data_IF_587272253055
#
_entry.id   IF_587272253055
#
_cell.length_a   1.000
_cell.length_b   1.000
_cell.length_c   1.000
_cell.angle_alpha   90.00
_cell.angle_beta   90.00
_cell.angle_gamma   90.00
#
_symmetry.space_group_name_H-M   'P 1'
#
loop_
_entity.id
_entity.type
_entity.pdbx_description
1 polymer ?
#
# COMPACT_ATOMS: atom_id res chain seq x y z
N UNK A 1 -14.75 7.00 4.91
CA UNK A 1 -14.10 6.37 4.09
C UNK A 1 -13.59 7.25 2.83
N UNK A 2 -13.15 7.03 1.65
CA UNK A 2 -12.37 7.39 0.56
C UNK A 2 -13.12 7.81 -0.24
N UNK A 3 -13.60 9.44 -0.41
CA UNK A 3 -13.81 9.51 -2.10
C UNK A 3 -13.45 9.15 -3.13
N UNK A 4 -11.76 9.23 -3.16
CA UNK A 4 -11.12 9.11 -3.99
C UNK A 4 -10.09 7.72 -4.55
N UNK A 5 -10.02 6.74 -4.96
CA UNK A 5 -9.35 5.71 -5.10
C UNK A 5 -8.80 5.24 -5.71
N UNK A 6 -7.28 5.40 -6.10
CA UNK A 6 -6.64 4.73 -7.54
C UNK A 6 -5.44 4.17 -7.12
N UNK A 7 -5.17 2.92 -8.16
CA UNK A 7 -3.81 1.83 -7.69
C UNK A 7 -2.84 1.77 -8.75
N UNK A 8 -1.62 2.01 -8.14
CA UNK A 8 -0.63 1.96 -9.17
C UNK A 8 0.74 1.33 -8.80
N UNK A 9 1.64 1.16 -9.39
CA UNK A 9 2.75 0.74 -9.15
C UNK A 9 4.11 1.78 -9.54
N UNK A 10 4.62 1.90 -8.05
CA UNK A 10 6.00 2.45 -7.25
C UNK A 10 6.82 1.79 -8.58
N UNK A 11 7.65 3.30 -9.72
CA UNK A 11 8.82 3.31 -10.27
C UNK A 11 9.42 2.94 -9.67
N UNK A 12 10.23 4.40 -8.93
CA UNK A 12 11.13 4.78 -7.98
C UNK A 12 10.85 6.39 -7.58
N UNK A 13 12.21 6.74 -6.89
CA UNK A 13 11.78 7.91 -6.35
C UNK A 13 13.21 8.80 -7.26
N UNK A 14 12.47 10.30 -7.17
CA UNK A 14 13.15 10.84 -8.16
C UNK A 14 13.56 12.58 -6.95
N UNK A 15 13.80 13.47 -7.61
CA UNK A 15 13.54 14.79 -6.99
C UNK A 15 13.23 15.54 -8.05
N UNK A 16 12.05 16.93 -7.88
CA UNK A 16 11.71 17.64 -8.52
C UNK A 16 11.69 18.99 -7.88
N UNK A 17 11.94 20.36 -8.82
CA UNK A 17 11.94 21.55 -8.15
C UNK A 17 11.09 22.44 -7.88
N UNK A 18 10.30 22.93 -6.47
CA UNK A 18 9.14 23.22 -6.51
C UNK A 18 9.64 24.37 -5.64
N UNK A 19 8.99 25.58 -6.29
CA UNK A 19 9.13 27.11 -5.60
C UNK A 19 10.90 27.33 -5.00
N UNK A 20 11.71 27.07 -5.63
CA UNK A 20 13.55 27.12 -5.89
C UNK A 20 13.96 26.36 -4.64
N UNK A 21 13.28 24.76 -4.21
CA UNK A 21 13.40 23.95 -3.84
C UNK A 21 13.55 22.71 -3.95
N UNK A 22 14.52 21.98 -3.93
CA UNK A 22 14.90 20.34 -3.41
C UNK A 22 13.52 19.73 -3.85
N UNK A 23 12.42 18.92 -4.14
CA UNK A 23 11.35 17.91 -3.21
C UNK A 23 11.75 16.66 -3.47
N UNK A 24 12.11 15.77 -2.45
CA UNK A 24 12.01 14.20 -2.94
C UNK A 24 10.79 13.31 -2.98
N UNK A 25 10.79 13.25 -4.76
CA UNK A 25 9.30 12.48 -4.98
C UNK A 25 9.37 11.10 -5.15
N UNK A 26 8.17 10.49 -4.99
CA UNK A 26 8.25 9.25 -5.33
C UNK A 26 7.32 9.00 -7.02
N UNK A 27 8.04 8.30 -8.06
CA UNK A 27 7.23 8.23 -8.73
C UNK A 27 6.59 6.88 -9.42
N UNK A 28 4.83 7.30 -9.06
CA UNK A 28 4.51 6.49 -9.34
C UNK A 28 3.52 5.95 -10.52
N UNK A 29 3.67 4.62 -11.62
CA UNK A 29 2.38 4.61 -13.03
C UNK A 29 1.08 4.15 -12.30
N UNK A 30 0.50 5.21 -12.77
CA UNK A 30 -1.28 4.96 -12.68
C UNK A 30 -1.90 4.49 -14.12
N UNK A 31 -2.10 2.94 -14.30
CA UNK A 31 -2.49 3.25 -15.61
C UNK A 31 -3.74 3.17 -15.57
N UNK A 32 -4.52 3.37 -16.23
CA UNK A 32 -6.13 3.39 -16.13
C UNK A 32 -6.49 2.18 -15.24
N UNK A 33 -7.68 2.37 -14.81
CA UNK A 33 -8.50 1.22 -14.37
C UNK A 33 -9.67 0.71 -14.93
N UNK A 34 -9.72 -0.29 -15.03
CA UNK A 34 -11.31 -0.76 -15.76
C UNK A 34 -11.99 -1.44 -14.65
N UNK A 35 -13.32 -0.79 -14.17
CA UNK A 35 -14.68 -1.10 -13.50
C UNK A 35 -14.66 -2.37 -13.91
N UNK A 36 -14.88 -3.34 -13.28
CA UNK A 36 -15.10 -5.33 -13.08
C UNK A 36 -16.62 -5.67 -12.11
N UNK A 37 -16.64 -4.67 -10.93
CA UNK A 37 -17.65 -5.06 -10.42
C UNK A 37 -18.02 -3.57 -9.49
N UNK A 38 -19.55 -3.58 -9.59
CA UNK A 38 -19.71 -2.80 -8.30
C UNK A 38 -20.38 -3.05 -7.20
N UNK A 39 -20.18 -2.99 -5.96
CA UNK A 39 -20.39 -3.75 -4.88
C UNK A 39 -21.36 -2.89 -4.03
N UNK A 40 -22.65 -2.77 -3.81
CA UNK A 40 -23.82 -2.46 -2.88
C UNK A 40 -23.84 -2.96 -1.34
N UNK A 41 -24.08 -2.19 -0.79
CA UNK A 41 -24.63 -2.46 0.85
C UNK A 41 -25.71 -3.16 0.83
N UNK A 42 -26.64 -3.46 0.24
CA UNK A 42 -28.00 -4.33 0.15
C UNK A 42 -27.29 -5.41 -0.54
N UNK A 43 -26.55 -6.13 -1.76
CA UNK A 43 -26.14 -7.01 -1.95
C UNK A 43 -24.86 -7.77 -1.51
N UNK A 44 -23.95 -7.32 -1.21
CA UNK A 44 -22.18 -7.36 -0.52
C UNK A 44 -22.34 -7.01 0.88
N UNK A 45 -23.14 -6.08 1.47
CA UNK A 45 -22.79 -5.69 2.83
C UNK A 45 -22.16 -4.29 2.56
N UNK A 46 -21.22 -3.98 2.02
CA UNK A 46 -20.37 -2.65 2.05
C UNK A 46 -20.26 -2.13 0.25
N UNK A 47 -20.29 -0.87 0.34
CA UNK A 47 -19.68 -0.21 -0.92
C UNK A 47 -18.33 -0.28 -1.43
N UNK A 48 -18.03 -1.17 -2.34
CA UNK A 48 -16.80 -0.84 -2.95
C UNK A 48 -16.98 -0.74 -4.65
N UNK A 49 -15.64 -0.44 -5.15
CA UNK A 49 -15.58 -0.87 -6.53
C UNK A 49 -14.30 -1.64 -6.61
N UNK A 50 -14.88 -2.74 -7.52
CA UNK A 50 -13.90 -4.02 -8.06
C UNK A 50 -13.33 -3.43 -9.57
N UNK A 51 -11.79 -2.99 -9.35
CA UNK A 51 -11.42 -2.89 -10.59
C UNK A 51 -9.91 -3.85 -10.73
N UNK A 52 -9.98 -3.48 -12.01
CA UNK A 52 -8.55 -4.05 -12.70
C UNK A 52 -7.58 -3.01 -13.56
N UNK A 53 -6.50 -3.44 -13.44
CA UNK A 53 -5.32 -2.23 -14.09
C UNK A 53 -4.10 -2.99 -14.86
N UNK A 54 -3.54 -2.47 -16.06
CA UNK A 54 -2.72 -3.15 -16.88
C UNK A 54 -3.32 -4.53 -17.79
N UNK A 55 -2.45 -5.17 -18.82
CA UNK A 55 -3.36 -6.02 -19.47
C UNK A 55 -2.42 -7.40 -18.60
N UNK A 56 -3.11 -8.57 -19.13
CA UNK A 56 -2.67 -9.75 -18.43
C UNK A 56 -3.38 -10.75 -19.33
N UNK A 57 -2.28 -11.83 -20.39
CA UNK A 57 -2.16 -12.42 -21.15
C UNK A 57 -3.56 -13.18 -20.56
N UNK A 58 -4.79 -13.44 -20.90
CA UNK A 58 -6.14 -14.73 -20.67
C UNK A 58 -5.62 -16.06 -20.51
N UNK A 59 -4.51 -16.46 -21.31
CA UNK A 59 -3.94 -18.09 -21.01
C UNK A 59 -3.46 -18.27 -19.70
N UNK A 60 -3.07 -17.14 -19.07
CA UNK A 60 -2.45 -16.98 -17.98
C UNK A 60 -3.16 -17.06 -16.87
N UNK A 61 -4.87 -16.94 -17.03
CA UNK A 61 -5.62 -16.55 -16.31
C UNK A 61 -6.27 -18.39 -15.77
N UNK A 62 -6.50 -18.49 -14.48
CA UNK A 62 -7.29 -19.72 -14.08
C UNK A 62 -8.52 -19.88 -14.57
N UNK A 63 -9.74 -20.62 -14.84
CA UNK A 63 -10.98 -20.77 -14.85
C UNK A 63 -11.85 -19.98 -14.05
N UNK A 64 -12.17 -19.43 -12.78
CA UNK A 64 -13.11 -18.98 -12.33
C UNK A 64 -12.62 -17.71 -12.78
N UNK A 65 -11.13 -16.89 -12.34
CA UNK A 65 -11.16 -15.69 -12.89
C UNK A 65 -11.67 -15.09 -14.52
N UNK A 66 -11.54 -16.11 -15.11
CA UNK A 66 -11.23 -16.02 -16.45
C UNK A 66 -13.18 -15.84 -16.46
N UNK A 67 -14.01 -16.41 -16.59
CA UNK A 67 -15.29 -16.27 -15.72
C UNK A 67 -16.13 -15.49 -15.30
N UNK A 68 -15.08 -15.06 -14.56
CA UNK A 68 -15.53 -13.47 -13.74
C UNK A 68 -15.24 -12.00 -14.92
N UNK A 69 -14.43 -12.23 -15.26
CA UNK A 69 -14.14 -11.26 -16.55
C UNK A 69 -14.84 -11.00 -17.67
N UNK A 70 -15.11 -13.02 -18.05
CA UNK A 70 -16.12 -12.77 -19.58
C UNK A 70 -17.14 -12.41 -18.88
N UNK A 71 -18.22 -12.77 -17.80
CA UNK A 71 -19.56 -12.04 -17.43
C UNK A 71 -19.51 -10.80 -17.62
N UNK A 72 -18.82 -9.93 -17.50
CA UNK A 72 -18.59 -8.44 -17.72
C UNK A 72 -18.03 -7.90 -18.86
N UNK A 73 -17.34 -8.67 -19.66
CA UNK A 73 -16.90 -8.47 -21.35
C UNK A 73 -15.46 -7.36 -20.82
N UNK A 74 -15.06 -7.53 -19.64
CA UNK A 74 -13.77 -6.61 -19.21
C UNK A 74 -12.62 -7.44 -19.89
N UNK A 75 -12.07 -6.49 -20.10
CA UNK A 75 -9.93 -7.38 -20.65
C UNK A 75 -9.85 -7.78 -19.49
N UNK A 76 -8.48 -8.87 -19.10
CA UNK A 76 -8.07 -8.88 -17.94
C UNK A 76 -7.01 -8.26 -17.33
N UNK A 77 -6.58 -7.67 -16.17
CA UNK A 77 -5.21 -7.09 -15.47
C UNK A 77 -4.55 -7.36 -14.99
N UNK A 78 -3.53 -7.16 -14.34
CA UNK A 78 -2.46 -7.59 -13.34
C UNK A 78 -3.25 -8.11 -12.24
N UNK A 79 -3.83 -7.41 -11.97
CA UNK A 79 -4.68 -7.53 -10.75
C UNK A 79 -6.46 -7.42 -10.53
N UNK A 80 -7.30 -7.88 -9.58
CA UNK A 80 -8.31 -7.67 -9.43
C UNK A 80 -8.04 -6.91 -7.83
N UNK A 81 -8.50 -5.91 -7.49
CA UNK A 81 -8.15 -4.77 -6.47
C UNK A 81 -9.62 -3.91 -6.10
N UNK A 82 -9.87 -4.17 -5.17
CA UNK A 82 -11.53 -3.19 -4.21
C UNK A 82 -10.93 -2.05 -3.67
N UNK A 83 -11.47 -1.09 -4.08
CA UNK A 83 -11.47 0.26 -3.52
C UNK A 83 -12.83 0.37 -2.88
N UNK A 84 -12.45 0.51 -1.44
CA UNK A 84 -14.14 1.14 -0.79
C UNK A 84 -14.34 2.34 -0.56
N UNK A 85 -15.03 2.98 -1.47
CA UNK A 85 -15.72 4.30 -1.66
C UNK A 85 -17.02 4.65 -0.52
N UNK A 86 -17.25 6.06 -0.26
CA UNK A 86 -18.42 6.20 0.36
C UNK A 86 -19.61 6.35 -0.50
N UNK A 87 -19.40 6.60 -1.59
CA UNK A 87 -20.79 6.82 -3.23
C UNK A 87 -20.00 5.98 -4.39
N UNK A 88 -20.93 4.87 -4.59
CA UNK A 88 -20.47 3.92 -5.89
C UNK A 88 -21.63 4.08 -6.92
N UNK A 89 -22.57 5.08 -6.63
CA UNK A 89 -23.93 5.03 -7.52
C UNK A 89 -23.35 5.75 -8.79
N UNK A 90 -22.41 6.34 -8.69
CA UNK A 90 -22.05 7.17 -10.23
C UNK A 90 -21.18 6.00 -11.51
N UNK A 91 -20.75 5.27 -10.88
CA UNK A 91 -19.79 4.12 -11.35
C UNK A 91 -20.61 2.56 -12.17
N UNK A 92 -20.28 2.70 -13.34
CA UNK A 92 -20.71 1.75 -14.23
C UNK A 92 -19.36 0.53 -14.76
N UNK A 93 -20.01 -0.71 -14.28
CA UNK A 93 -19.19 -1.97 -15.21
C UNK A 93 -18.53 -1.54 -16.16
N UNK A 94 -17.09 -2.05 -16.88
CA UNK A 94 -16.63 -1.31 -17.91
C UNK A 94 -16.09 0.20 -18.12
N UNK A 95 -16.88 1.04 -17.36
CA UNK A 95 -16.03 1.95 -17.00
C UNK A 95 -14.55 2.16 -16.67
N UNK A 96 -13.49 3.29 -17.37
CA UNK A 96 -12.46 3.49 -17.00
C UNK A 96 -12.10 4.62 -16.22
N UNK A 97 -11.56 4.22 -15.08
CA UNK A 97 -10.89 5.68 -13.70
C UNK A 97 -9.49 6.40 -14.16
N UNK A 98 -9.07 7.36 -14.62
CA UNK A 98 -7.71 7.77 -14.82
C UNK A 98 -7.02 8.19 -13.91
N UNK A 99 -5.93 8.73 -13.53
CA UNK A 99 -5.01 9.49 -13.12
C UNK A 99 -5.21 11.08 -12.23
N UNK A 100 -6.67 11.13 -13.18
CA UNK A 100 -6.92 12.23 -12.80
C UNK A 100 -7.70 12.88 -11.84
N UNK A 101 -8.27 12.00 -11.88
CA UNK A 101 -9.38 11.74 -9.94
C UNK A 101 -8.69 12.31 -8.94
N UNK A 102 -7.38 12.69 -9.25
CA UNK A 102 -6.26 13.14 -7.72
C UNK A 102 -5.64 14.14 -8.06
N UNK A 103 -6.43 15.09 -7.55
CA UNK A 103 -5.64 16.48 -7.87
C UNK A 103 -4.22 17.02 -7.62
N UNK A 104 -3.25 17.67 -8.29
CA UNK A 104 -2.27 17.92 -7.64
C UNK A 104 -2.31 19.36 -6.58
N UNK A 105 -1.55 18.91 -5.06
CA UNK A 105 -1.50 19.58 -4.25
C UNK A 105 -2.46 19.00 -3.38
N UNK A 106 -3.51 17.63 -3.57
CA UNK A 106 -4.29 17.24 -2.47
C UNK A 106 -3.42 16.27 -1.59
N UNK A 107 -3.87 15.72 -0.63
CA UNK A 107 -3.13 15.04 0.16
C UNK A 107 -4.05 13.35 0.33
N UNK A 108 -2.71 12.64 0.22
CA UNK A 108 -3.40 10.90 0.23
C UNK A 108 -2.28 10.30 1.24
N UNK A 109 -2.83 9.39 1.35
CA UNK A 109 -2.77 7.74 2.23
C UNK A 109 -2.55 7.00 1.12
N UNK A 110 -0.86 6.75 1.46
CA UNK A 110 -0.77 5.43 -0.01
C UNK A 110 -0.16 4.10 0.87
N UNK A 111 -1.07 3.05 0.63
CA UNK A 111 -1.06 1.67 1.62
C UNK A 111 -0.18 0.77 0.52
N UNK A 112 0.68 -0.25 0.86
CA UNK A 112 1.02 -0.74 -0.48
C UNK A 112 2.01 -1.85 1.04
N UNK A 113 2.58 -3.10 0.09
CA UNK A 113 3.15 -4.16 0.82
C UNK A 113 4.61 -3.97 1.20
N UNK A 114 4.87 -3.55 2.00
CA UNK A 114 6.63 -3.42 2.63
C UNK A 114 7.91 -4.72 2.25
N UNK A 115 8.64 -3.63 1.88
CA UNK A 115 9.74 -4.75 1.16
C UNK A 115 10.16 -5.88 2.53
N UNK A 116 9.97 -7.08 1.67
CA UNK A 116 10.28 -8.53 2.83
C UNK A 116 11.64 -8.26 3.19
N UNK A 117 12.08 -8.42 4.29
CA UNK A 117 13.16 -9.11 5.21
C UNK A 117 13.79 -9.78 5.95
N UNK A 118 12.68 -10.82 5.32
CA UNK A 118 13.17 -12.04 6.12
C UNK A 118 13.07 -12.12 7.54
N UNK A 119 13.55 -13.12 7.97
CA UNK A 119 13.64 -13.75 9.28
C UNK A 119 14.97 -13.14 9.81
N UNK A 120 14.29 -12.23 11.06
CA UNK A 120 15.44 -10.86 11.55
C UNK A 120 15.73 -10.70 12.85
N UNK A 121 16.46 -11.32 13.16
CA UNK A 121 16.49 -10.81 14.58
C UNK A 121 16.15 -9.46 15.82
N UNK A 122 16.29 -9.61 17.14
CA UNK A 122 15.74 -8.78 18.08
C UNK A 122 15.87 -7.40 17.48
N UNK A 123 17.70 -6.88 17.36
CA UNK A 123 18.08 -5.84 17.19
C UNK A 123 17.61 -5.39 15.67
N UNK A 124 17.61 -6.03 14.74
CA UNK A 124 17.47 -5.29 13.26
C UNK A 124 15.28 -4.90 13.42
N UNK A 125 14.99 -5.82 14.07
CA UNK A 125 13.44 -6.09 14.18
C UNK A 125 13.05 -5.02 15.18
N UNK A 126 13.24 -5.02 16.05
CA UNK A 126 12.78 -4.24 17.40
C UNK A 126 13.88 -3.00 17.90
N UNK A 127 14.51 -2.58 17.45
CA UNK A 127 16.03 -1.66 17.95
C UNK A 127 16.63 -2.07 19.34
N UNK A 128 16.53 -3.38 19.67
CA UNK A 128 17.51 -3.98 20.84
C UNK A 128 18.71 -3.38 21.08
N UNK A 129 19.20 -3.14 21.65
CA UNK A 129 20.81 -2.48 22.06
C UNK A 129 21.66 -3.81 21.92
N UNK A 130 21.40 -5.43 22.41
CA UNK A 130 22.50 -5.89 22.28
C UNK A 130 23.22 -5.84 23.85
N UNK A 131 24.23 -6.92 24.03
CA UNK A 131 24.98 -7.01 25.05
C UNK A 131 26.11 -6.42 24.80
N UNK A 132 27.18 -5.87 25.45
CA UNK A 132 28.69 -5.21 25.22
C UNK A 132 29.39 -6.84 24.75
N UNK A 133 30.57 -5.98 24.30
CA UNK A 133 31.74 -6.87 23.41
C UNK A 133 32.57 -7.38 24.55
N UNK A 134 32.71 -7.20 25.73
CA UNK A 134 33.73 -7.36 26.68
C UNK A 134 32.78 -7.61 27.97
N UNK A 135 33.81 -7.65 28.88
CA UNK A 135 33.46 -8.34 30.26
C UNK A 135 32.84 -9.37 30.69
N UNK A 136 33.41 -10.44 30.28
CA UNK A 136 32.91 -11.58 30.09
C UNK A 136 31.43 -12.02 29.94
N UNK A 137 30.82 -11.37 28.35
CA UNK A 137 29.95 -11.64 27.55
C UNK A 137 30.56 -12.39 26.87
N UNK A 138 30.20 -13.94 26.43
CA UNK A 138 30.37 -15.13 25.40
C UNK A 138 29.39 -15.43 24.94
N UNK A 139 29.08 -15.05 23.58
CA UNK A 139 27.97 -15.70 22.72
C UNK A 139 26.93 -14.77 22.68
N UNK A 140 26.38 -14.08 23.44
CA UNK A 140 25.21 -13.18 23.89
C UNK A 140 25.07 -11.86 23.19
N UNK A 141 25.80 -11.09 22.63
CA UNK A 141 26.19 -10.11 22.13
C UNK A 141 25.30 -9.75 21.54
N UNK A 142 24.24 -10.73 20.70
CA UNK A 142 22.81 -10.06 19.50
C UNK A 142 21.75 -10.71 20.24
N UNK A 143 21.81 -11.44 21.44
CA UNK A 143 20.71 -12.22 22.35
C UNK A 143 19.32 -11.19 22.60
N UNK A 144 18.29 -11.18 22.68
CA UNK A 144 17.34 -10.16 23.30
C UNK A 144 17.55 -10.40 24.91
N UNK A 145 18.33 -11.06 25.39
CA UNK A 145 18.25 -10.63 27.06
C UNK A 145 17.05 -11.59 27.47
N UNK A 146 16.41 -11.16 28.73
CA UNK A 146 15.45 -12.11 29.57
C UNK A 146 14.36 -11.89 28.80
N UNK A 147 13.18 -12.73 28.58
CA UNK A 147 11.84 -13.10 28.21
C UNK A 147 10.91 -12.96 29.06
N UNK A 148 11.06 -13.62 30.36
CA UNK A 148 10.65 -13.69 31.44
C UNK A 148 11.00 -13.65 32.89
N UNK A 149 10.19 -13.92 33.84
CA UNK A 149 10.78 -14.46 35.22
C UNK A 149 11.12 -15.89 35.97
N UNK A 150 10.68 -16.33 36.66
CA UNK A 150 10.91 -17.67 36.97
C UNK A 150 9.79 -18.39 37.32
N UNK A 151 9.20 -19.02 38.78
CA UNK A 151 8.16 -19.17 39.01
C UNK A 151 6.52 -18.26 38.67
N UNK A 152 6.61 -17.01 38.71
CA UNK A 152 5.72 -16.23 38.07
C UNK A 152 6.42 -15.44 37.86
N UNK A 153 5.41 -15.24 36.52
CA UNK A 153 3.98 -16.12 35.86
C UNK A 153 4.20 -17.04 35.15
N UNK A 154 5.24 -17.56 35.09
CA UNK A 154 5.81 -19.06 34.81
C UNK A 154 5.02 -19.46 33.17
N UNK A 155 5.14 -17.96 32.42
CA UNK A 155 5.19 -17.80 31.05
C UNK A 155 5.29 -16.76 30.28
N UNK A 156 5.30 -17.26 28.88
CA UNK A 156 6.12 -15.50 28.67
C UNK A 156 5.29 -14.64 27.96
N UNK A 157 4.69 -13.77 28.22
CA UNK A 157 3.95 -12.69 27.90
C UNK A 157 3.72 -12.62 26.68
N UNK A 158 2.31 -12.82 25.82
CA UNK A 158 1.64 -12.43 24.42
C UNK A 158 2.37 -10.94 23.78
N UNK A 159 2.73 -10.99 22.61
CA UNK A 159 3.22 -9.23 22.40
C UNK A 159 4.71 -9.69 22.54
N UNK A 160 5.21 -10.32 23.68
CA UNK A 160 6.97 -10.18 23.25
C UNK A 160 7.45 -10.01 22.40
N UNK A 161 8.25 -8.59 22.62
CA UNK A 161 8.96 -8.86 21.00
C UNK A 161 10.50 -9.86 20.90
N UNK A 162 10.17 -10.56 19.81
CA UNK A 162 11.19 -11.66 19.77
C UNK A 162 11.43 -11.83 18.16
N UNK A 163 12.09 -12.25 17.55
CA UNK A 163 12.47 -12.59 16.38
C UNK A 163 11.96 -12.94 15.70
N UNK A 164 11.68 -12.80 14.25
CA UNK A 164 10.64 -13.70 13.47
C UNK A 164 10.40 -12.60 12.23
N UNK A 165 9.90 -12.70 11.10
CA UNK A 165 9.33 -12.13 9.72
C UNK A 165 9.47 -10.98 10.17
N UNK A 166 10.11 -9.92 9.11
CA UNK A 166 10.30 -8.16 8.95
C UNK A 166 9.97 -8.23 7.91
N UNK A 167 9.18 -7.03 7.42
CA UNK A 167 8.54 -6.60 6.14
C UNK A 167 7.87 -7.63 5.46
N UNK A 168 6.91 -7.33 4.73
CA UNK A 168 5.98 -8.06 4.03
C UNK A 168 4.66 -8.18 4.91
N UNK A 169 4.49 -6.74 5.06
CA UNK A 169 3.46 -6.31 5.90
C UNK A 169 2.56 -5.62 5.21
N UNK A 170 1.44 -5.03 4.92
CA UNK A 170 0.54 -4.29 4.58
C UNK A 170 1.06 -2.91 5.45
N UNK A 171 1.55 -1.96 4.85
CA UNK A 171 1.69 -0.58 5.50
C UNK A 171 1.17 0.92 4.84
N UNK A 172 0.51 1.47 5.62
CA UNK A 172 0.09 2.84 5.17
C UNK A 172 0.83 4.02 5.36
N UNK A 173 1.54 4.88 4.01
CA UNK A 173 2.02 6.37 4.79
C UNK A 173 0.62 7.25 4.34
N UNK A 174 0.73 7.93 5.84
CA UNK A 174 -0.26 8.94 5.85
C UNK A 174 0.18 10.46 5.04
N UNK A 175 -0.80 11.39 4.57
CA UNK A 175 -0.74 12.53 4.04
C UNK A 175 0.16 13.13 3.62
N UNK A 176 0.34 12.19 2.37
CA UNK A 176 1.55 12.34 1.64
C UNK A 176 0.41 13.59 0.52
N UNK A 177 1.64 14.20 0.19
CA UNK A 177 1.17 15.66 -0.53
C UNK A 177 1.64 15.10 -2.30
N UNK A 178 0.60 15.02 -2.97
CA UNK A 178 0.78 15.40 -4.37
C UNK A 178 1.15 16.39 -5.01
N UNK A 179 2.68 15.78 -6.12
CA UNK A 179 3.41 17.24 -6.37
C UNK A 179 2.65 17.65 -7.57
N UNK A 180 2.28 16.39 -8.30
CA UNK A 180 2.04 16.77 -9.88
C UNK A 180 1.05 14.97 -10.06
N UNK A 181 0.41 15.55 -11.15
CA UNK A 181 -0.49 14.48 -11.63
C UNK A 181 -0.59 14.45 -13.25
N UNK A 182 0.18 13.51 -13.64
CA UNK A 182 0.66 14.05 -15.63
C UNK A 182 -1.18 12.59 -16.04
N UNK A 183 -1.46 12.96 -16.32
CA UNK A 183 -2.36 12.18 -17.20
C UNK A 183 -1.54 11.66 -18.46
N UNK A 184 -1.44 12.34 -19.25
CA UNK A 184 -0.28 11.93 -20.47
C UNK A 184 0.69 11.01 -20.61
N UNK A 185 1.21 11.11 -19.20
CA UNK A 185 2.44 9.72 -19.01
C UNK A 185 1.68 8.48 -18.24
N UNK A 186 0.40 9.53 -17.68
CA UNK A 186 -0.20 8.17 -16.50
C UNK A 186 0.77 8.10 -14.70
N UNK A 187 1.27 9.30 -15.21
CA UNK A 187 2.37 9.39 -13.42
C UNK A 187 1.56 10.07 -12.39
N UNK A 188 1.70 9.73 -11.51
CA UNK A 188 1.44 10.16 -10.20
C UNK A 188 3.58 10.55 -9.62
N UNK A 189 3.37 11.97 -8.89
CA UNK A 189 4.34 12.35 -8.29
C UNK A 189 3.99 12.68 -6.82
N UNK A 190 4.48 11.85 -6.07
CA UNK A 190 3.87 11.98 -3.97
C UNK A 190 5.19 12.47 -3.85
N UNK A 191 5.35 13.90 -2.56
CA UNK A 191 6.16 13.79 -2.04
C UNK A 191 6.58 13.01 -0.78
N UNK A 192 7.92 12.85 -0.83
CA UNK A 192 8.49 11.70 0.35
C UNK A 192 8.64 10.30 -0.31
N UNK A 193 8.74 9.24 0.68
CA UNK A 193 8.79 7.97 0.87
C UNK A 193 7.38 7.10 0.56
N UNK A 194 7.25 6.41 -0.12
CA UNK A 194 5.58 5.00 -0.35
C UNK A 194 6.49 3.67 -0.15
N UNK A 195 5.83 3.25 0.60
CA UNK A 195 5.99 1.80 1.01
C UNK A 195 6.60 0.84 -0.17
N UNK A 196 6.67 -0.68 -0.06
CA UNK A 196 7.34 -1.34 -1.30
C UNK A 196 8.29 -1.08 -1.82
N UNK A 197 8.86 -2.75 -2.54
CA UNK A 197 9.72 -2.46 -3.37
C UNK A 197 9.21 -1.60 -4.95
N UNK A 198 10.27 -1.28 -5.61
CA UNK A 198 10.41 -0.75 -7.02
C UNK A 198 9.40 -2.02 -7.75
N UNK A 199 8.44 -1.68 -8.34
CA UNK A 199 7.57 -2.47 -9.21
C UNK A 199 6.12 -3.05 -8.38
N UNK A 200 6.34 -2.76 -7.36
CA UNK A 200 5.31 -3.13 -6.00
C UNK A 200 4.01 -2.03 -6.55
N UNK A 201 2.85 -2.86 -5.95
CA UNK A 201 1.52 -2.07 -6.49
C UNK A 201 1.24 -1.48 -4.98
N UNK A 202 0.64 -0.52 -4.86
CA UNK A 202 0.64 0.70 -4.27
C UNK A 202 -1.10 1.24 -4.46
N UNK A 203 -1.91 1.26 -2.99
CA UNK A 203 -3.54 1.92 -3.10
C UNK A 203 -3.10 3.46 -2.56
N UNK A 204 -3.46 4.10 -3.44
CA UNK A 204 -3.63 5.56 -3.07
C UNK A 204 -5.15 6.01 -3.23
N UNK A 205 -5.57 6.60 -2.06
CA UNK A 205 -6.60 7.50 -1.51
C UNK A 205 -6.42 8.65 -0.89
N UNK A 206 -7.98 9.48 -0.99
CA UNK A 206 -7.49 10.81 -0.51
C UNK A 206 -7.34 10.54 1.10
N UNK A 207 -6.71 11.21 1.88
CA UNK A 207 -6.22 11.16 3.12
C UNK A 207 -7.37 11.27 4.22
N UNK A 208 -7.65 10.40 4.84
CA UNK A 208 -8.30 10.28 5.85
C UNK A 208 -8.18 11.63 6.86
N UNK A 209 -7.28 12.03 7.52
CA UNK A 209 -6.99 13.26 8.38
C UNK A 209 -7.00 14.20 7.66
N UNK A 210 -7.09 14.80 6.15
CA UNK A 210 -7.22 15.86 5.56
C UNK A 210 -8.67 16.67 6.29
N UNK A 211 -8.16 17.91 6.77
CA UNK A 211 -9.85 19.18 6.74
C UNK A 211 -10.53 18.99 5.84
N UNK A 212 -11.36 18.56 5.86
CA UNK A 212 -12.12 19.48 4.39
C UNK A 212 -12.30 20.57 4.73
N UNK A 213 -11.26 21.29 3.01
CA UNK A 213 -11.80 22.79 3.03
C UNK A 213 -13.00 23.11 2.55
N UNK A 214 -13.68 23.22 3.39
CA UNK A 214 -15.24 24.12 3.16
C UNK A 214 -14.78 25.11 1.94
N UNK A 215 -15.44 24.85 0.30
CA UNK A 215 -15.52 25.18 -0.62
C UNK A 215 -16.06 26.55 -0.42
#
# INVERSE_FOLDING_TARGET
MATTAIVGEKVGMSQKWVDDRIVPVTVLRVQPMRVVQVKTPERDGYSALQVTYGHRDPRKLNKPEAGHFAKVSVDPGHRLVELRLEDVDGYQVGQEIAVDSVAAGSKVDVTAVSRGKGFAGTMKRHNFKGQGASHGNHKHHRAPGAIGSCAYPARVFKGMRMAGQMGHQQVTTLNLEVVESDPERNLLLVKGSVPGPNGGVVLVRNAAKQPVKES
#
